data_IF_548212047390
#
_entry.id   IF_548212047390
#
_cell.length_a   1.000
_cell.length_b   1.000
_cell.length_c   1.000
_cell.angle_alpha   90.00
_cell.angle_beta   90.00
_cell.angle_gamma   90.00
#
_symmetry.space_group_name_H-M   'P 1'
#
loop_
_entity.id
_entity.type
_entity.pdbx_description
1 polymer ?
#
# COMPACT_ATOMS: atom_id res chain seq x y z
N UNK A 1 30.14 -2.53 3.80
CA UNK A 1 28.62 -3.09 4.15
C UNK A 1 27.89 -1.47 3.62
N UNK A 2 27.70 -1.62 2.35
CA UNK A 2 26.53 -0.03 2.48
C UNK A 2 25.24 0.20 2.13
N UNK A 3 25.02 1.22 3.36
CA UNK A 3 23.67 1.52 3.55
C UNK A 3 22.48 1.59 2.16
N UNK A 4 23.45 2.60 1.70
CA UNK A 4 22.73 2.77 0.35
C UNK A 4 22.61 1.53 -0.54
N UNK A 5 23.25 0.70 -0.88
CA UNK A 5 23.48 -0.18 -1.76
C UNK A 5 22.29 -1.57 -1.36
N UNK A 6 20.98 -1.33 -1.62
CA UNK A 6 20.09 -2.04 -1.03
C UNK A 6 18.88 -2.39 -2.21
N UNK A 7 18.44 -3.61 -2.65
CA UNK A 7 17.10 -3.67 -3.06
C UNK A 7 16.70 -4.86 -2.62
N UNK A 8 15.18 -4.90 -3.21
CA UNK A 8 13.75 -5.87 -2.53
C UNK A 8 13.44 -6.83 -4.19
N UNK A 9 13.22 -8.08 -3.27
CA UNK A 9 12.73 -8.86 -4.62
C UNK A 9 11.22 -9.35 -3.70
N UNK A 10 10.28 -9.50 -4.62
CA UNK A 10 9.29 -9.85 -3.62
C UNK A 10 8.45 -10.47 -5.26
N UNK A 11 8.11 -11.63 -3.94
CA UNK A 11 7.23 -12.68 -4.61
C UNK A 11 6.17 -13.70 -3.98
N UNK A 12 5.26 -13.51 -4.95
CA UNK A 12 3.91 -14.13 -4.01
C UNK A 12 4.09 -16.16 -3.76
N UNK A 13 3.37 -16.25 -2.67
CA UNK A 13 3.75 -17.56 -2.64
C UNK A 13 2.67 -18.61 -2.78
N UNK A 14 3.37 -20.05 -3.21
CA UNK A 14 1.96 -20.80 -4.04
C UNK A 14 1.84 -21.61 -2.66
N UNK A 15 2.47 -21.61 -1.18
CA UNK A 15 2.27 -22.39 -0.40
C UNK A 15 2.72 -21.03 0.86
N UNK A 16 2.32 -21.04 1.65
CA UNK A 16 2.08 -19.63 2.70
C UNK A 16 3.42 -20.20 3.62
N UNK A 17 4.32 -19.44 4.03
CA UNK A 17 5.48 -19.72 4.57
C UNK A 17 6.59 -20.07 3.43
N UNK A 18 6.58 -20.71 2.63
CA UNK A 18 7.19 -21.53 1.62
C UNK A 18 8.20 -20.66 0.61
N UNK A 19 9.65 -20.50 0.96
CA UNK A 19 9.95 -19.57 0.07
C UNK A 19 10.42 -20.25 -1.18
N UNK A 20 9.80 -19.22 -2.54
CA UNK A 20 9.69 -19.49 -3.84
C UNK A 20 10.66 -19.41 -4.66
N UNK A 21 12.18 -18.76 -4.10
CA UNK A 21 13.11 -18.60 -4.51
C UNK A 21 12.76 -16.96 -6.01
N UNK A 22 12.86 -16.36 -5.58
CA UNK A 22 12.41 -15.27 -6.51
C UNK A 22 14.05 -15.21 -7.10
N UNK A 23 13.69 -14.75 -8.69
CA UNK A 23 14.89 -14.00 -9.38
C UNK A 23 15.04 -12.63 -9.63
N UNK A 24 15.74 -11.99 -10.56
CA UNK A 24 16.17 -10.64 -10.52
C UNK A 24 14.35 -9.80 -11.25
N UNK A 25 13.64 -10.96 -11.85
CA UNK A 25 12.46 -9.87 -12.23
C UNK A 25 11.57 -9.62 -11.38
N UNK A 26 11.60 -10.35 -10.48
CA UNK A 26 10.57 -9.84 -9.06
C UNK A 26 10.99 -8.36 -8.22
N UNK A 27 12.28 -7.99 -8.70
CA UNK A 27 12.89 -6.54 -8.33
C UNK A 27 12.23 -5.17 -8.07
N UNK A 28 11.76 -4.55 -7.15
CA UNK A 28 11.39 -3.51 -6.75
C UNK A 28 11.94 -2.60 -6.59
N UNK A 29 11.62 -1.35 -7.68
CA UNK A 29 11.94 -0.15 -7.47
C UNK A 29 11.25 0.67 -6.46
N UNK A 30 12.27 0.50 -5.02
CA UNK A 30 11.48 1.16 -4.27
C UNK A 30 12.59 2.08 -3.49
N UNK A 31 11.85 3.26 -3.03
CA UNK A 31 12.75 4.25 -1.69
C UNK A 31 12.09 4.22 -0.50
N UNK A 32 12.80 5.21 0.16
CA UNK A 32 12.80 5.14 2.13
C UNK A 32 12.71 3.50 2.71
N UNK A 33 13.26 2.03 1.86
CA UNK A 33 13.16 1.68 2.51
C UNK A 33 13.69 1.10 3.38
N UNK A 34 13.18 0.50 4.82
CA UNK A 34 13.48 -0.07 5.97
C UNK A 34 13.23 -1.16 6.86
N UNK A 35 14.09 -1.75 7.21
CA UNK A 35 13.78 -3.64 7.70
C UNK A 35 13.97 -3.59 8.81
N UNK A 36 12.95 -3.66 10.01
CA UNK A 36 13.27 -4.37 11.17
C UNK A 36 13.74 -6.13 11.44
N UNK A 37 14.41 -6.58 11.28
CA UNK A 37 14.92 -7.50 11.22
C UNK A 37 14.30 -8.22 12.32
N UNK A 38 14.33 -7.85 13.69
CA UNK A 38 13.66 -8.43 14.84
C UNK A 38 12.77 -7.92 15.80
N UNK A 39 11.41 -8.36 15.62
CA UNK A 39 10.68 -7.48 16.22
C UNK A 39 9.55 -8.70 17.08
N UNK A 40 9.02 -8.42 18.42
CA UNK A 40 7.81 -9.23 18.92
C UNK A 40 8.44 -9.46 20.11
N UNK A 41 7.59 -10.20 21.01
CA UNK A 41 7.50 -9.97 22.68
C UNK A 41 8.30 -10.55 23.20
N UNK A 42 8.71 -10.25 24.09
CA UNK A 42 9.94 -10.71 25.47
C UNK A 42 9.40 -10.88 26.82
N UNK A 43 9.75 -12.02 27.22
CA UNK A 43 9.17 -12.54 28.79
C UNK A 43 10.35 -12.14 29.18
N UNK A 44 10.34 -11.83 30.55
CA UNK A 44 10.95 -11.47 31.67
C UNK A 44 11.31 -12.56 32.42
N UNK A 45 12.50 -13.08 33.00
CA UNK A 45 12.10 -14.40 34.05
C UNK A 45 12.44 -13.59 35.63
N UNK A 46 12.02 -12.68 35.87
CA UNK A 46 12.06 -11.86 36.98
C UNK A 46 12.22 -12.86 38.02
N UNK A 47 14.05 -13.32 38.26
CA UNK A 47 14.13 -14.01 39.12
C UNK A 47 15.39 -13.20 39.98
N UNK A 48 14.22 -13.61 41.51
CA UNK A 48 14.92 -13.37 42.88
C UNK A 48 16.48 -13.86 42.95
N UNK A 49 17.22 -12.93 42.83
CA UNK A 49 18.65 -12.74 43.28
C UNK A 49 19.07 -11.42 44.38
N UNK A 50 20.38 -11.60 45.39
CA UNK A 50 20.74 -10.89 46.28
C UNK A 50 21.41 -9.47 45.24
N UNK A 51 21.25 -9.20 44.41
CA UNK A 51 22.06 -7.95 44.01
C UNK A 51 21.00 -7.44 42.80
N UNK A 52 20.97 -6.32 42.76
CA UNK A 52 19.88 -4.99 42.17
C UNK A 52 20.86 -5.08 40.62
N UNK A 53 19.54 -5.09 39.85
CA UNK A 53 19.95 -5.14 38.24
C UNK A 53 18.96 -5.48 37.44
N UNK A 54 19.00 -5.10 36.11
CA UNK A 54 18.22 -5.88 35.10
C UNK A 54 18.41 -7.28 34.56
N UNK A 55 16.59 -7.76 34.66
CA UNK A 55 16.63 -9.16 34.40
C UNK A 55 16.85 -9.89 32.70
N UNK A 56 17.06 -10.88 32.29
CA UNK A 56 17.97 -11.60 31.09
C UNK A 56 16.53 -11.68 30.62
N UNK A 57 15.92 -11.32 29.47
CA UNK A 57 14.50 -11.44 28.74
C UNK A 57 14.84 -12.64 27.58
N UNK A 58 13.70 -13.91 27.51
CA UNK A 58 12.91 -14.65 26.43
C UNK A 58 12.47 -13.99 25.28
N UNK A 59 12.89 -14.06 24.29
CA UNK A 59 12.30 -13.87 23.35
C UNK A 59 10.90 -14.94 23.07
N UNK A 60 9.41 -15.01 22.26
CA UNK A 60 8.32 -15.58 22.47
C UNK A 60 8.37 -15.14 21.03
N UNK A 61 8.22 -14.81 20.43
CA UNK A 61 7.78 -14.50 18.66
C UNK A 61 8.26 -13.67 17.87
N UNK A 62 8.93 -14.01 17.21
CA UNK A 62 10.00 -13.17 16.45
C UNK A 62 9.06 -13.00 14.82
N UNK A 63 9.06 -11.83 14.39
CA UNK A 63 9.05 -11.51 13.16
C UNK A 63 9.21 -9.96 13.02
N UNK A 64 9.88 -10.01 11.54
CA UNK A 64 10.20 -9.01 10.61
C UNK A 64 9.13 -8.17 9.91
N UNK A 65 9.81 -6.81 10.01
CA UNK A 65 8.70 -6.06 9.47
C UNK A 65 9.71 -5.58 8.35
N UNK A 66 9.03 -4.88 7.63
CA UNK A 66 9.58 -4.45 6.33
C UNK A 66 8.38 -3.20 5.79
N UNK A 67 8.87 -2.12 5.90
CA UNK A 67 8.52 -0.37 5.14
C UNK A 67 9.43 0.04 3.94
N UNK A 68 8.90 0.43 2.49
CA UNK A 68 9.30 1.66 1.44
C UNK A 68 7.94 2.03 0.98
N UNK A 69 8.44 2.97 0.08
CA UNK A 69 8.03 3.53 -0.84
C UNK A 69 7.78 3.39 -2.33
N UNK A 70 7.11 3.03 -3.48
CA UNK A 70 6.71 2.46 -4.58
C UNK A 70 6.54 3.31 -5.44
N UNK A 71 6.77 4.44 -6.54
CA UNK A 71 5.95 5.29 -7.21
C UNK A 71 5.08 4.61 -8.14
N UNK A 72 4.04 5.50 -8.25
CA UNK A 72 2.32 4.96 -8.80
C UNK A 72 2.43 4.88 -10.46
N UNK A 73 2.79 4.25 -11.02
CA UNK A 73 2.48 4.22 -12.10
C UNK A 73 2.10 3.50 -13.25
N UNK A 74 1.08 2.73 -14.17
CA UNK A 74 1.14 1.57 -15.30
C UNK A 74 2.49 0.79 -15.36
N UNK A 75 2.03 -0.60 -16.25
CA UNK A 75 3.48 -1.33 -16.82
C UNK A 75 4.21 -0.39 -17.89
N UNK A 76 3.40 0.48 -18.91
CA UNK A 76 3.74 0.54 -20.06
C UNK A 76 3.58 -0.08 -21.19
N UNK A 77 2.15 -1.38 -20.74
CA UNK A 77 1.23 -1.78 -22.11
C UNK A 77 0.32 -2.25 -21.48
N UNK A 78 -1.05 -1.92 -22.14
CA UNK A 78 -2.07 -2.37 -21.54
C UNK A 78 -2.58 -3.75 -21.15
N UNK A 79 -3.22 -4.00 -20.47
CA UNK A 79 -3.17 -5.29 -20.19
C UNK A 79 -2.13 -6.24 -19.86
N UNK A 80 -1.10 -5.11 -19.48
CA UNK A 80 0.06 -6.00 -18.51
C UNK A 80 0.31 -5.63 -17.18
N UNK A 81 0.39 -6.21 -16.01
CA UNK A 81 0.50 -5.95 -14.43
C UNK A 81 1.25 -5.19 -14.46
N UNK A 82 1.33 -3.97 -13.90
CA UNK A 82 2.49 -3.09 -13.31
C UNK A 82 3.58 -4.14 -12.15
N UNK A 83 5.04 -3.91 -12.43
CA UNK A 83 6.06 -4.07 -11.16
C UNK A 83 6.05 -4.21 -9.94
N UNK A 84 5.00 -3.28 -9.58
CA UNK A 84 4.55 -3.29 -8.14
C UNK A 84 3.22 -4.10 -7.78
N UNK A 85 2.17 -4.49 -8.89
CA UNK A 85 1.06 -5.36 -8.64
C UNK A 85 1.21 -6.22 -7.67
N UNK A 86 2.29 -7.62 -7.73
CA UNK A 86 2.19 -8.43 -6.46
C UNK A 86 2.37 -8.05 -4.57
N UNK A 87 2.82 -6.39 -4.91
CA UNK A 87 2.61 -5.95 -3.49
C UNK A 87 1.17 -5.92 -3.01
N UNK A 88 0.06 -5.57 -3.48
CA UNK A 88 -0.84 -4.86 -3.44
C UNK A 88 -1.92 -6.71 -4.00
N UNK A 89 -1.05 -7.67 -4.19
CA UNK A 89 -2.00 -9.02 -3.56
C UNK A 89 -1.30 -9.50 -1.74
N UNK A 90 -0.19 -8.78 -2.03
CA UNK A 90 -0.07 -9.01 -0.13
C UNK A 90 -0.16 -8.44 0.68
N UNK A 91 -1.42 -7.12 0.34
CA UNK A 91 -1.67 -6.37 1.00
C UNK A 91 -3.90 -6.77 0.68
N UNK A 92 -3.52 -8.22 0.28
CA UNK A 92 -5.46 -8.30 0.23
C UNK A 92 -6.26 -8.07 -0.74
N UNK A 93 -5.44 -7.79 -1.88
CA UNK A 93 -6.17 -7.62 -3.29
C UNK A 93 -6.18 -8.79 -3.67
N UNK A 94 -7.00 -8.87 -5.03
CA UNK A 94 -6.94 -9.62 -6.14
C UNK A 94 -6.70 -9.05 -7.35
N UNK A 95 -5.85 -9.81 -8.31
CA UNK A 95 -5.58 -9.01 -9.34
C UNK A 95 -6.57 -10.18 -10.71
N UNK A 96 -7.42 -9.30 -11.55
CA UNK A 96 -8.49 -9.49 -12.71
C UNK A 96 -7.10 -8.94 -14.14
N UNK A 97 -6.82 -9.88 -14.96
CA UNK A 97 -5.94 -9.02 -15.93
C UNK A 97 -7.40 -9.58 -17.32
N UNK A 98 -7.37 -8.50 -17.87
CA UNK A 98 -7.78 -8.49 -19.29
C UNK A 98 -7.02 -8.04 -20.13
N UNK A 99 -6.75 -9.28 -21.25
CA UNK A 99 -5.30 -8.81 -22.16
C UNK A 99 -5.86 -7.70 -22.88
N UNK A 100 -4.50 -7.36 -23.24
CA UNK A 100 -4.58 -6.03 -24.59
C UNK A 100 -5.39 -4.72 -23.63
N UNK A 101 -6.10 -4.95 -22.63
CA UNK A 101 -7.00 -3.65 -22.11
C UNK A 101 -6.59 -3.72 -21.18
N UNK A 102 -6.64 -4.07 -19.75
CA UNK A 102 -6.40 -3.69 -18.59
C UNK A 102 -6.19 -4.32 -17.18
N UNK A 103 -5.63 -3.72 -16.41
CA UNK A 103 -5.28 -4.97 -15.00
C UNK A 103 -6.41 -4.39 -13.33
N UNK A 104 -7.37 -4.87 -13.13
CA UNK A 104 -7.79 -4.39 -12.21
C UNK A 104 -7.47 -4.91 -10.64
N UNK A 105 -7.53 -4.32 -9.77
CA UNK A 105 -6.88 -4.51 -8.38
C UNK A 105 -7.87 -4.23 -7.37
N UNK A 106 -8.83 -5.47 -7.13
CA UNK A 106 -9.75 -5.01 -5.93
C UNK A 106 -9.79 -5.83 -4.94
N UNK A 107 -10.10 -5.00 -3.60
CA UNK A 107 -10.15 -5.87 -2.40
C UNK A 107 -10.82 -7.41 -2.13
N UNK A 108 -10.08 -8.39 -1.07
CA UNK A 108 -10.71 -9.20 -1.16
C UNK A 108 -10.67 -9.55 0.28
N UNK A 109 -12.15 -10.40 0.57
CA UNK A 109 -12.27 -11.04 2.08
C UNK A 109 -11.56 -12.11 2.63
N UNK A 110 -11.31 -13.06 1.78
CA UNK A 110 -10.42 -14.53 1.49
C UNK A 110 -9.47 -14.63 0.86
N UNK A 111 -9.10 -15.82 0.99
CA UNK A 111 -8.06 -16.13 0.28
C UNK A 111 -6.82 -15.47 -0.25
N UNK A 112 -6.64 -14.79 0.80
CA UNK A 112 -5.36 -13.58 1.37
C UNK A 112 -4.00 -14.38 1.03
N UNK A 113 -3.03 -13.83 -0.60
CA UNK A 113 -2.43 -14.32 -0.67
C UNK A 113 -1.19 -13.52 0.07
N UNK A 114 0.29 -14.25 -0.10
CA UNK A 114 1.39 -14.09 0.97
C UNK A 114 2.89 -14.16 0.33
N UNK A 115 3.53 -13.32 0.56
CA UNK A 115 4.43 -12.45 0.21
C UNK A 115 6.05 -13.17 0.19
N UNK A 116 6.49 -13.56 0.19
CA UNK A 116 7.75 -13.80 0.04
C UNK A 116 8.43 -12.45 -0.30
N UNK A 117 9.20 -11.92 0.88
CA UNK A 117 10.08 -10.27 0.16
C UNK A 117 11.48 -10.57 0.79
N UNK A 118 12.47 -10.44 -0.27
CA UNK A 118 13.81 -10.69 -0.15
C UNK A 118 14.52 -9.23 -0.01
N UNK A 119 15.58 -8.60 0.94
CA UNK A 119 15.85 -7.85 1.17
C UNK A 119 17.33 -8.02 1.73
N UNK A 120 18.22 -7.42 0.06
CA UNK A 120 19.57 -7.69 0.13
C UNK A 120 20.25 -6.19 0.90
N UNK A 121 21.28 -6.23 1.95
CA UNK A 121 21.91 -4.94 2.11
C UNK A 121 23.52 -5.67 1.98
N UNK A 122 23.71 -5.00 0.53
CA UNK A 122 25.46 -5.24 0.51
C UNK A 122 25.51 -6.60 -0.61
N UNK A 123 25.64 -7.57 0.73
CA UNK A 123 26.40 -8.96 0.72
C UNK A 123 25.10 -9.89 1.34
N UNK A 124 24.56 -9.31 2.48
CA UNK A 124 23.51 -9.87 3.33
C UNK A 124 22.58 -10.22 3.14
N UNK A 125 21.24 -10.71 3.23
CA UNK A 125 20.22 -11.18 2.39
C UNK A 125 19.09 -11.34 3.76
N UNK A 126 18.59 -10.78 4.02
CA UNK A 126 17.46 -10.82 5.12
C UNK A 126 16.41 -11.46 4.39
N UNK A 127 15.45 -12.91 4.65
CA UNK A 127 14.12 -13.40 4.09
C UNK A 127 13.09 -12.84 4.91
N UNK A 128 11.64 -12.50 4.34
CA UNK A 128 10.25 -12.83 5.15
C UNK A 128 9.65 -13.63 4.29
N UNK A 129 9.19 -14.59 5.00
CA UNK A 129 8.12 -15.60 4.13
C UNK A 129 7.11 -15.18 4.62
N UNK A 130 5.65 -15.66 4.26
CA UNK A 130 4.40 -15.55 4.69
C UNK A 130 4.45 -13.75 4.74
N UNK A 131 4.50 -13.08 4.44
CA UNK A 131 4.58 -12.01 4.75
C UNK A 131 3.12 -10.86 4.11
N UNK A 132 2.55 -10.04 5.13
CA UNK A 132 0.92 -9.56 4.37
C UNK A 132 1.70 -8.23 5.06
N UNK A 133 0.80 -7.52 3.95
CA UNK A 133 1.08 -6.02 4.75
C UNK A 133 -0.38 -4.90 4.33
N UNK A 134 0.04 -3.28 4.43
CA UNK A 134 -1.09 -2.54 4.44
C UNK A 134 -0.29 -1.67 3.21
N UNK A 135 -1.17 -1.06 2.48
CA UNK A 135 -0.91 0.24 1.00
C UNK A 135 -1.15 1.35 2.28
N UNK A 136 -0.73 2.41 1.52
CA UNK A 136 -1.50 3.89 1.73
C UNK A 136 -0.69 4.80 -0.21
N UNK A 137 -2.06 4.86 -0.54
CA UNK A 137 -1.84 5.87 -1.77
C UNK A 137 -1.86 7.38 -1.65
N UNK A 138 -0.55 8.30 -2.22
CA UNK A 138 -0.44 9.48 -2.03
C UNK A 138 -0.36 10.00 -3.47
N UNK A 139 -1.26 11.29 -3.59
CA UNK A 139 -1.27 11.81 -4.80
C UNK A 139 -1.35 13.51 -4.44
N UNK A 140 -0.28 14.15 -4.18
CA UNK A 140 -0.33 14.89 -3.91
C UNK A 140 0.26 16.11 -5.70
N UNK A 141 -0.15 17.11 -5.24
CA UNK A 141 -0.17 18.15 -6.55
C UNK A 141 1.53 18.77 -6.81
N UNK A 142 2.22 18.84 -8.00
CA UNK A 142 3.31 18.52 -7.86
C UNK A 142 4.57 17.56 -7.75
N UNK A 143 3.97 16.43 -7.19
CA UNK A 143 4.58 15.71 -6.90
C UNK A 143 4.12 13.94 -7.78
N UNK A 144 5.05 13.41 -7.56
CA UNK A 144 5.50 11.78 -8.15
C UNK A 144 4.38 11.04 -7.23
N UNK A 145 3.16 10.42 -7.91
CA UNK A 145 2.66 9.89 -6.64
C UNK A 145 3.12 8.91 -5.89
N UNK A 146 2.45 8.09 -5.23
CA UNK A 146 3.44 6.96 -4.12
C UNK A 146 2.67 6.45 -3.73
N UNK A 147 3.13 4.98 -3.42
CA UNK A 147 2.35 4.15 -2.66
C UNK A 147 3.24 3.88 -1.59
N UNK A 148 3.27 3.85 -0.01
CA UNK A 148 3.71 3.34 0.79
C UNK A 148 3.31 1.81 1.63
N UNK A 149 4.15 0.69 1.06
CA UNK A 149 4.03 0.03 1.64
C UNK A 149 4.11 -0.18 3.38
N UNK A 150 3.72 -1.32 4.49
CA UNK A 150 4.37 -1.58 5.33
C UNK A 150 4.25 -3.47 5.59
N UNK A 151 4.92 -3.99 5.43
CA UNK A 151 4.76 -5.64 5.62
C UNK A 151 4.88 -6.30 6.79
N UNK A 152 4.45 -7.35 7.79
CA UNK A 152 4.84 -8.07 8.48
C UNK A 152 5.10 -9.43 7.91
N UNK A 153 6.04 -10.32 8.45
CA UNK A 153 6.56 -11.85 7.39
C UNK A 153 7.52 -12.54 8.91
N UNK A 154 7.13 -13.36 9.07
CA UNK A 154 7.94 -14.47 9.08
C UNK A 154 9.62 -14.37 9.11
N UNK A 155 10.29 -14.11 10.58
CA UNK A 155 11.42 -13.94 10.29
C UNK A 155 11.90 -15.36 9.99
N UNK A 156 13.49 -15.08 9.28
CA UNK A 156 14.26 -16.06 8.93
C UNK A 156 15.71 -15.50 9.05
N UNK A 157 16.54 -16.25 9.21
CA UNK A 157 18.15 -16.19 9.79
C UNK A 157 18.73 -15.27 8.55
N UNK A 158 19.53 -14.34 8.66
CA UNK A 158 20.19 -13.90 7.25
C UNK A 158 21.12 -14.34 7.01
N UNK A 159 21.59 -14.64 5.68
CA UNK A 159 22.44 -15.32 4.97
C UNK A 159 23.23 -14.66 4.16
N UNK A 160 24.36 -15.07 4.29
CA UNK A 160 25.23 -14.56 2.87
C UNK A 160 25.38 -15.33 1.34
N UNK A 161 24.24 -15.29 0.53
CA UNK A 161 23.80 -16.01 -0.71
C UNK A 161 24.51 -15.26 -2.10
N UNK A 162 24.88 -16.12 -3.14
CA UNK A 162 25.24 -15.24 -4.73
C UNK A 162 24.05 -14.05 -4.39
N UNK A 163 24.90 -12.73 -4.86
CA UNK A 163 23.85 -11.55 -5.37
C UNK A 163 23.12 -12.28 -6.82
N UNK A 164 21.78 -11.56 -6.41
CA UNK A 164 20.74 -11.95 -7.64
C UNK A 164 20.78 -10.12 -8.46
N UNK A 165 20.86 -10.11 -9.77
CA UNK A 165 21.20 -8.80 -10.17
C UNK A 165 19.55 -8.44 -10.61
N UNK A 166 18.83 -7.36 -10.08
CA UNK A 166 17.95 -6.48 -9.91
C UNK A 166 17.71 -6.21 -11.75
N UNK A 167 16.17 -6.77 -11.77
CA UNK A 167 15.37 -6.41 -13.22
C UNK A 167 14.24 -5.76 -12.61
N UNK A 168 14.49 -4.18 -13.09
CA UNK A 168 13.84 -2.99 -12.55
C UNK A 168 12.59 -2.84 -14.08
N UNK A 169 12.54 -3.10 -15.08
CA UNK A 169 12.01 -2.90 -16.13
C UNK A 169 10.84 -2.89 -16.66
N UNK A 170 10.16 -3.57 -15.41
CA UNK A 170 8.80 -3.76 -15.13
C UNK A 170 8.38 -2.58 -15.02
N UNK A 171 9.42 -1.56 -14.51
CA UNK A 171 8.79 0.04 -13.74
C UNK A 171 8.92 0.95 -14.65
N UNK A 172 8.07 2.02 -15.26
CA UNK A 172 7.94 3.00 -16.32
C UNK A 172 7.91 3.99 -15.21
N UNK A 173 8.64 5.57 -15.96
CA UNK A 173 9.05 6.84 -15.01
C UNK A 173 7.25 7.53 -14.79
N UNK A 174 7.51 7.29 -13.57
CA UNK A 174 5.97 7.98 -13.33
C UNK A 174 5.96 9.35 -13.82
N UNK A 175 4.48 9.95 -13.81
CA UNK A 175 4.34 11.53 -14.41
C UNK A 175 3.96 12.13 -13.47
N UNK A 176 3.98 13.32 -12.98
CA UNK A 176 4.01 13.87 -11.53
C UNK A 176 2.37 14.25 -11.58
N UNK A 177 1.74 14.68 -10.88
CA UNK A 177 0.23 15.13 -10.40
C UNK A 177 0.29 16.46 -10.58
N UNK A 178 -0.48 16.41 -11.82
CA UNK A 178 -0.53 17.95 -12.76
C UNK A 178 -1.90 17.93 -13.66
N UNK A 179 -2.34 19.28 -13.43
CA UNK A 179 -3.19 19.23 -14.48
C UNK A 179 -2.97 18.45 -15.95
N UNK A 180 -2.28 18.12 -16.71
CA UNK A 180 -1.85 18.00 -17.67
C UNK A 180 -1.77 16.34 -17.77
N UNK A 181 -1.51 15.60 -16.68
CA UNK A 181 -1.32 14.39 -16.55
C UNK A 181 -2.52 13.48 -15.45
N UNK A 182 -3.57 14.59 -14.81
CA UNK A 182 -4.58 13.95 -14.00
C UNK A 182 -5.71 14.87 -14.77
N UNK A 183 -6.16 13.88 -16.02
CA UNK A 183 -7.64 14.60 -16.36
C UNK A 183 -8.92 14.00 -15.94
N UNK A 184 -9.08 13.03 -15.24
CA UNK A 184 -10.15 13.08 -14.32
C UNK A 184 -9.96 13.17 -12.63
N UNK A 185 -10.81 13.83 -11.90
CA UNK A 185 -10.85 14.10 -10.04
C UNK A 185 -12.33 14.56 -9.79
N UNK A 186 -12.95 13.81 -10.37
CA UNK A 186 -14.53 13.25 -9.71
C UNK A 186 -15.05 13.35 -8.44
N UNK A 187 -15.56 14.12 -7.64
CA UNK A 187 -16.44 13.94 -6.74
C UNK A 187 -17.91 13.98 -6.68
N UNK A 188 -18.29 13.11 -6.28
CA UNK A 188 -20.04 12.95 -6.43
C UNK A 188 -20.53 13.73 -8.12
N UNK A 189 -19.77 13.02 -9.29
CA UNK A 189 -19.61 13.42 -10.37
C UNK A 189 -19.62 14.98 -10.69
N UNK A 190 -18.53 15.25 -9.91
CA UNK A 190 -18.41 17.19 -9.90
C UNK A 190 -16.79 16.64 -9.87
N UNK A 191 -16.10 17.56 -11.21
CA UNK A 191 -14.70 17.85 -11.07
C UNK A 191 -13.96 18.66 -9.95
N UNK A 192 -13.92 18.44 -9.52
CA UNK A 192 -12.92 19.22 -8.66
C UNK A 192 -11.37 19.83 -8.85
N UNK A 193 -11.02 21.17 -8.42
CA UNK A 193 -9.73 21.25 -8.61
C UNK A 193 -8.86 20.54 -7.45
N UNK A 194 -7.94 19.67 -7.31
CA UNK A 194 -7.56 19.30 -6.53
C UNK A 194 -6.55 19.17 -6.19
N UNK A 195 -6.22 18.95 -4.88
CA UNK A 195 -4.36 19.28 -4.37
C UNK A 195 -4.05 18.47 -3.68
N UNK A 196 -4.29 17.28 -3.07
CA UNK A 196 -3.87 16.11 -2.58
C UNK A 196 -5.21 15.12 -2.44
N UNK A 197 -4.73 14.16 -2.88
CA UNK A 197 -5.25 12.89 -2.04
C UNK A 197 -4.34 11.89 -1.71
N UNK A 198 -5.24 11.40 -0.48
CA UNK A 198 -4.56 9.88 0.12
C UNK A 198 -5.67 9.36 0.25
N UNK A 199 -5.13 7.78 0.53
CA UNK A 199 -6.02 6.43 0.99
C UNK A 199 -5.03 5.53 1.38
N UNK A 200 -5.02 5.36 2.94
CA UNK A 200 -4.73 4.24 3.12
C UNK A 200 -5.60 3.11 3.24
N UNK A 201 -5.74 2.13 2.99
CA UNK A 201 -6.26 0.77 3.07
C UNK A 201 -6.37 0.41 4.24
N UNK A 202 -5.42 0.67 5.65
CA UNK A 202 -5.39 0.36 6.61
C UNK A 202 -5.48 -0.82 6.99
N UNK A 203 -5.30 -1.91 6.63
CA UNK A 203 -5.39 -3.54 6.73
C UNK A 203 -4.69 -3.91 8.24
N UNK A 204 -5.46 -4.53 8.81
CA UNK A 204 -5.07 -4.92 10.52
C UNK A 204 -4.58 -6.47 10.17
N UNK A 205 -3.33 -6.19 10.33
CA UNK A 205 -1.75 -7.28 9.96
C UNK A 205 -1.61 -7.48 11.08
N UNK A 206 -2.04 -8.90 11.60
CA UNK A 206 -1.68 -9.29 12.63
C UNK A 206 -0.23 -10.58 13.08
N UNK A 207 0.70 -11.00 13.32
CA UNK A 207 1.53 -11.80 13.40
C UNK A 207 1.09 -12.45 14.70
N UNK A 208 0.63 -14.10 14.73
CA UNK A 208 -0.14 -14.83 15.46
C UNK A 208 1.23 -15.88 16.04
N UNK A 209 1.31 -16.22 17.00
CA UNK A 209 2.12 -17.08 17.35
C UNK A 209 1.69 -17.77 18.58
N UNK A 210 0.98 -19.09 18.12
CA UNK A 210 -0.03 -19.83 19.33
C UNK A 210 0.69 -21.39 19.14
N UNK A 211 0.02 -22.28 20.16
CA UNK A 211 0.76 -23.53 19.84
C UNK A 211 0.11 -24.34 19.18
N UNK A 212 0.69 -24.92 18.50
CA UNK A 212 0.98 -25.63 16.66
C UNK A 212 0.16 -25.16 15.59
N UNK A 213 0.59 -23.35 15.97
CA UNK A 213 0.21 -22.25 14.74
C UNK A 213 1.16 -21.02 14.40
N UNK A 214 2.08 -20.64 13.56
CA UNK A 214 2.73 -19.46 13.92
C UNK A 214 2.20 -19.14 12.83
N UNK A 215 1.70 -18.12 12.07
CA UNK A 215 1.08 -17.07 10.92
C UNK A 215 1.16 -15.29 11.06
N UNK A 216 1.23 -14.92 9.87
CA UNK A 216 1.13 -13.55 10.21
C UNK A 216 -0.71 -13.77 9.13
N UNK A 217 -1.54 -12.65 9.49
CA UNK A 217 -3.12 -12.91 9.13
C UNK A 217 -3.67 -11.34 8.96
N UNK A 218 -4.24 -10.99 7.84
CA UNK A 218 -4.78 -10.05 7.92
C UNK A 218 -6.47 -10.57 8.17
N UNK A 219 -6.33 -9.78 9.06
CA UNK A 219 -7.94 -9.62 9.76
C UNK A 219 -9.11 -9.19 9.77
N UNK A 220 -8.76 -7.51 9.39
CA UNK A 220 -9.56 -6.79 9.23
C UNK A 220 -8.99 -5.83 7.97
N UNK A 221 -9.44 -4.61 7.54
CA UNK A 221 -9.33 -3.49 6.89
C UNK A 221 -10.41 -2.00 6.93
N UNK A 222 -9.59 -1.41 6.94
CA UNK A 222 -10.58 -0.10 7.37
C UNK A 222 -10.54 1.27 6.49
N UNK A 223 -10.33 1.31 5.01
CA UNK A 223 -10.00 1.93 4.01
C UNK A 223 -10.38 3.61 4.44
N UNK A 224 -9.42 4.37 4.45
CA UNK A 224 -9.82 6.08 4.96
C UNK A 224 -8.82 6.98 4.45
N UNK A 225 -9.60 7.84 4.13
CA UNK A 225 -8.55 8.92 3.06
C UNK A 225 -9.09 10.25 3.24
N UNK A 226 -8.57 11.23 2.89
CA UNK A 226 -8.48 12.61 2.77
C UNK A 226 -8.16 13.04 1.01
N UNK A 227 -9.20 14.37 1.02
CA UNK A 227 -9.61 14.97 -0.67
C UNK A 227 -9.52 16.20 -0.04
N UNK A 228 -8.45 17.32 -0.55
CA UNK A 228 -7.85 18.25 -0.68
C UNK A 228 -8.41 18.69 -1.78
N UNK A 229 -9.29 19.90 -1.92
CA UNK A 229 -9.78 20.60 -3.29
C UNK A 229 -9.99 22.21 -3.11
N UNK A 230 -9.79 22.93 -3.86
CA UNK A 230 -10.23 24.12 -4.01
C UNK A 230 -11.37 24.82 -3.32
N UNK A 231 -12.45 25.53 -2.71
CA UNK A 231 -13.37 25.74 -2.28
C UNK A 231 -14.37 26.18 -3.21
N UNK A 232 -15.23 25.11 -3.62
CA UNK A 232 -16.62 25.37 -4.49
C UNK A 232 -17.08 26.69 -4.24
N UNK A 233 -17.77 26.92 -4.98
CA UNK A 233 -19.27 28.40 -4.22
C UNK A 233 -20.80 27.46 -3.96
N UNK A 234 -20.92 27.48 -2.86
CA UNK A 234 -22.11 26.98 -2.77
C UNK A 234 -23.21 26.62 -3.43
N UNK A 235 -23.54 27.27 -4.03
CA UNK A 235 -24.42 27.09 -5.08
C UNK A 235 -24.37 26.33 -6.27
N UNK A 236 -22.87 26.05 -6.73
CA UNK A 236 -22.70 25.34 -7.49
C UNK A 236 -22.55 23.74 -7.16
N UNK A 237 -21.71 23.60 -6.18
CA UNK A 237 -22.07 22.42 -5.47
C UNK A 237 -21.81 22.72 -3.48
N UNK A 238 -22.35 22.15 -3.16
CA UNK A 238 -22.43 22.16 -1.25
C UNK A 238 -22.30 20.86 -0.75
N UNK A 239 -21.10 20.34 -0.36
CA UNK A 239 -19.89 19.97 -0.02
C UNK A 239 -20.55 19.28 1.54
N UNK A 240 -20.98 21.12 2.09
CA UNK A 240 -21.42 20.94 3.19
C UNK A 240 -22.54 20.08 3.51
N UNK A 241 -23.42 20.05 2.62
CA UNK A 241 -24.60 19.70 2.53
C UNK A 241 -24.57 17.56 2.27
N UNK A 242 -23.68 17.73 1.67
CA UNK A 242 -23.08 16.03 1.69
C UNK A 242 -22.55 15.78 2.65
N UNK A 243 -21.52 15.95 3.53
CA UNK A 243 -21.23 15.59 4.39
C UNK A 243 -22.17 15.88 5.77
N UNK A 244 -23.10 17.10 6.03
CA UNK A 244 -24.07 16.74 6.58
C UNK A 244 -25.11 15.28 6.74
N UNK A 245 -25.40 14.96 5.47
CA UNK A 245 -26.18 14.06 5.28
C UNK A 245 -25.59 13.01 5.42
N UNK A 246 -24.32 12.58 5.40
CA UNK A 246 -23.26 11.49 5.50
C UNK A 246 -23.71 10.76 4.46
N UNK A 247 -24.36 11.08 3.27
CA UNK A 247 -24.23 10.72 1.74
C UNK A 247 -23.27 9.91 1.19
N UNK A 248 -23.03 8.58 0.41
CA UNK A 248 -22.38 7.96 0.21
C UNK A 248 -22.66 8.67 -1.31
N UNK A 249 -20.75 8.84 -1.94
CA UNK A 249 -21.12 9.26 -3.52
C UNK A 249 -19.50 8.45 -3.69
N UNK A 250 -19.83 8.54 -5.11
CA UNK A 250 -18.91 8.12 -6.45
C UNK A 250 -17.26 8.87 -6.24
N UNK A 251 -16.15 8.17 -6.58
CA UNK A 251 -14.72 8.69 -6.21
C UNK A 251 -14.24 8.02 -7.93
N UNK A 252 -13.89 9.14 -8.78
CA UNK A 252 -12.99 8.75 -9.48
C UNK A 252 -11.82 9.86 -9.86
N UNK A 253 -10.45 9.11 -9.90
CA UNK A 253 -9.38 9.72 -10.03
C UNK A 253 -8.32 9.10 -11.53
N UNK A 254 -8.38 9.67 -12.59
CA UNK A 254 -8.25 9.01 -13.57
C UNK A 254 -6.10 9.65 -13.51
N UNK A 255 -5.19 9.21 -13.18
CA UNK A 255 -4.35 9.73 -13.43
C UNK A 255 -2.80 8.98 -14.68
N UNK A 256 -2.56 9.55 -15.52
CA UNK A 256 -1.97 9.10 -17.11
C UNK A 256 -2.86 9.85 -17.75
N UNK A 257 -2.16 9.80 -19.00
CA UNK A 257 -3.00 9.94 -20.52
C UNK A 257 -2.75 9.16 -21.66
N UNK A 258 -1.80 7.97 -21.40
CA UNK A 258 -1.05 7.06 -22.21
C UNK A 258 -1.54 5.09 -21.96
N UNK A 259 -2.41 5.11 -23.10
CA UNK A 259 -2.57 3.58 -22.32
C UNK A 259 -1.31 2.97 -22.26
N UNK A 260 -1.19 1.97 -21.29
CA UNK A 260 -0.08 1.25 -20.39
C UNK A 260 0.12 1.89 -19.13
N UNK A 261 0.07 3.29 -19.04
CA UNK A 261 0.50 4.07 -17.88
C UNK A 261 -0.92 5.12 -17.43
N UNK A 262 -2.14 4.46 -17.62
CA UNK A 262 -3.18 4.94 -17.05
C UNK A 262 -3.10 4.57 -15.68
N UNK A 263 -3.27 4.95 -14.63
CA UNK A 263 -3.75 3.86 -13.35
C UNK A 263 -5.02 5.05 -12.52
N UNK A 264 -5.94 4.55 -12.74
CA UNK A 264 -7.55 5.17 -12.20
C UNK A 264 -7.62 4.37 -10.25
N UNK A 265 -8.14 5.07 -9.88
CA UNK A 265 -8.53 5.11 -8.49
C UNK A 265 -10.31 5.42 -8.22
N UNK A 266 -11.03 3.91 -7.88
CA UNK A 266 -12.99 4.05 -7.94
C UNK A 266 -12.85 3.95 -6.76
N UNK A 267 -14.22 4.69 -6.59
CA UNK A 267 -14.77 3.81 -5.30
C UNK A 267 -16.15 4.40 -5.31
N UNK A 268 -17.02 3.54 -5.38
CA UNK A 268 -18.52 3.68 -6.10
C UNK A 268 -19.14 4.36 -4.73
N UNK A 269 -18.94 3.65 -3.26
CA UNK A 269 -19.53 4.34 -1.90
C UNK A 269 -18.68 4.92 -0.95
N UNK A 270 -18.27 5.90 -0.96
CA UNK A 270 -17.34 6.96 -0.30
C UNK A 270 -18.13 8.15 0.67
N UNK A 271 -18.24 7.82 2.29
CA UNK A 271 -19.04 8.99 2.71
C UNK A 271 -17.36 10.39 3.13
N UNK A 272 -18.22 11.23 2.63
CA UNK A 272 -17.57 12.27 2.62
C UNK A 272 -17.77 12.98 4.22
N UNK A 273 -16.74 13.13 5.50
CA UNK A 273 -16.67 13.84 6.69
C UNK A 273 -15.84 14.76 7.32
N UNK A 274 -16.05 15.35 8.61
CA UNK A 274 -15.01 16.28 8.55
C UNK A 274 -14.58 17.46 7.83
N UNK A 275 -15.38 18.22 6.98
CA UNK A 275 -14.91 19.33 6.00
C UNK A 275 -14.38 20.40 7.33
N UNK A 276 -13.14 20.58 6.49
CA UNK A 276 -12.53 21.78 7.35
C UNK A 276 -12.05 22.84 6.03
N UNK A 277 -11.97 23.97 6.34
CA UNK A 277 -11.08 24.89 5.49
C UNK A 277 -9.85 25.41 5.81
N UNK A 278 -8.68 25.58 4.28
CA UNK A 278 -7.84 25.82 4.56
C UNK A 278 -7.49 26.74 3.55
N UNK A 279 -6.06 26.96 3.42
CA UNK A 279 -5.95 28.32 2.90
C UNK A 279 -4.92 27.85 2.09
N UNK A 280 -4.57 27.65 0.16
CA UNK A 280 -3.57 27.35 -0.56
C UNK A 280 -3.43 28.27 -1.49
N UNK A 281 -2.21 29.02 -1.49
CA UNK A 281 -1.89 30.15 -2.55
C UNK A 281 -2.67 31.04 -2.08
N UNK A 282 -3.17 31.58 -1.17
CA UNK A 282 -4.12 32.56 -0.82
C UNK A 282 -5.61 32.02 -1.87
N UNK A 283 -6.04 30.87 -2.26
CA UNK A 283 -7.30 30.48 -2.49
C UNK A 283 -7.56 29.70 -1.35
N UNK A 284 -9.14 29.60 -0.97
CA UNK A 284 -9.49 28.84 -0.10
C UNK A 284 -9.86 27.12 -0.74
N UNK A 285 -9.45 26.88 0.49
CA UNK A 285 -9.27 25.02 -0.16
C UNK A 285 -10.21 24.20 1.22
N UNK A 286 -10.69 23.10 0.74
CA UNK A 286 -11.81 22.76 1.32
C UNK A 286 -10.91 20.57 1.48
N UNK A 287 -10.69 20.80 2.73
CA UNK A 287 -10.56 19.03 2.76
C UNK A 287 -11.68 18.46 3.42
N UNK A 288 -11.62 17.31 3.11
CA UNK A 288 -12.47 16.81 3.66
C UNK A 288 -12.11 14.57 3.64
N UNK A 289 -12.41 14.29 5.09
CA UNK A 289 -12.35 12.82 5.46
C UNK A 289 -13.00 11.69 4.70
N UNK A 290 -12.65 10.53 3.45
CA UNK A 290 -13.26 9.99 3.01
C UNK A 290 -13.19 8.69 3.91
N UNK A 291 -14.25 7.94 4.16
CA UNK A 291 -14.73 6.60 4.34
C UNK A 291 -15.28 5.63 3.28
N UNK A 292 -14.49 4.81 2.89
CA UNK A 292 -14.48 3.91 1.79
C UNK A 292 -15.60 2.74 2.58
N UNK A 293 -16.49 2.65 1.83
CA UNK A 293 -17.32 1.32 2.37
C UNK A 293 -17.67 0.74 1.29
N UNK A 294 -17.96 -0.81 1.28
CA UNK A 294 -18.68 -1.65 0.56
C UNK A 294 -19.92 -1.60 0.02
N UNK A 295 -20.33 -2.02 -1.60
CA UNK A 295 -21.79 -2.14 -1.44
C UNK A 295 -22.25 -3.93 -1.00
N UNK A 296 -23.60 -4.27 -1.29
CA UNK A 296 -23.96 -5.15 -0.73
C UNK A 296 -23.40 -6.39 -1.67
N UNK A 297 -22.64 -6.15 -2.86
CA UNK A 297 -21.56 -7.12 -3.08
C UNK A 297 -20.63 -7.75 -2.66
N UNK A 298 -20.14 -6.68 -1.61
CA UNK A 298 -18.76 -7.10 -1.26
C UNK A 298 -17.22 -6.92 -1.90
N UNK A 299 -16.38 -6.46 -0.98
CA UNK A 299 -15.06 -6.20 -1.21
C UNK A 299 -14.88 -5.31 -2.40
N UNK A 300 -15.96 -4.44 -3.12
CA UNK A 300 -15.66 -3.39 -3.78
C UNK A 300 -15.51 -2.02 -3.41
N UNK A 301 -15.72 -1.78 -2.10
CA UNK A 301 -14.92 -0.21 -1.76
C UNK A 301 -13.78 0.77 -2.26
N UNK A 302 -13.04 -0.17 -3.23
CA UNK A 302 -11.64 0.64 -3.83
C UNK A 302 -11.64 -0.09 -4.99
N UNK A 303 -11.32 0.52 -6.22
CA UNK A 303 -10.53 -0.52 -7.31
C UNK A 303 -9.40 0.44 -7.59
N UNK A 304 -8.30 -0.14 -8.24
CA UNK A 304 -7.32 0.36 -8.78
C UNK A 304 -7.27 -0.62 -10.51
N UNK A 305 -7.46 0.29 -11.28
CA UNK A 305 -7.36 -0.03 -12.72
C UNK A 305 -6.01 0.61 -13.30
N UNK A 306 -5.72 -0.13 -13.89
CA UNK A 306 -4.38 0.24 -14.70
C UNK A 306 -4.66 -0.58 -15.92
N UNK A 307 -4.63 0.86 -17.04
CA UNK A 307 -5.21 0.73 -18.58
C UNK A 307 -4.00 1.00 -19.46
#
# INVERSE_FOLDING_TARGET
MLAKKKYILAVAESVYGTDPTPDGANAILTSNCQVQPHQGNRVSRNLDRPGLGNDAEIATGRFTTVTFDVELAGSGEAGTAPGWGVLLLGCGFDETVVADTSVTYAPVSESFDSLTIYYYIDKELHKLTGARGTVNFNLSRDQIPMMSFSFTGLHNDPTAPVLIAPDTSAFVQPLPVTEDNTPTYDVDSFAVRAETFTLDMACNVVYRNVVNSESVILTDRAPAGTLVFEQEAIGIKNFWALSKSGELVEIDIVHGTTAGNIVQITGSQVQLSQPSLGDSDGLSTMSMTTLWTPTDSGDDEVAIVVT
#
